data_IF_595694479197
#
_entry.id   IF_595694479197
#
_cell.length_a   1.000
_cell.length_b   1.000
_cell.length_c   1.000
_cell.angle_alpha   90.00
_cell.angle_beta   90.00
_cell.angle_gamma   90.00
#
_symmetry.space_group_name_H-M   'P 1'
#
loop_
_entity.id
_entity.type
_entity.pdbx_description
1 polymer ?
#
# COMPACT_ATOMS: atom_id res chain seq x y z
N UNK A 1 -4.99 -8.47 42.51
CA UNK A 1 -4.64 -7.67 41.65
C UNK A 1 -5.36 -6.86 40.63
N UNK A 2 -5.99 -5.92 40.82
CA UNK A 2 -6.67 -5.37 39.53
C UNK A 2 -5.68 -3.79 38.96
N UNK A 3 -5.29 -4.32 37.96
CA UNK A 3 -4.61 -2.73 37.45
C UNK A 3 -6.17 -2.03 36.60
N UNK A 4 -6.08 -0.99 36.76
CA UNK A 4 -6.67 -0.04 35.93
C UNK A 4 -6.60 -0.22 34.73
N UNK A 5 -7.19 -0.31 33.61
CA UNK A 5 -7.00 -0.25 32.51
C UNK A 5 -7.34 1.35 32.15
N UNK A 6 -6.46 2.54 31.99
CA UNK A 6 -6.07 3.70 31.13
C UNK A 6 -6.92 3.89 29.91
N UNK A 7 -8.31 4.69 30.14
CA UNK A 7 -9.01 4.55 28.62
C UNK A 7 -7.99 5.19 27.41
N UNK A 8 -7.41 4.73 26.77
CA UNK A 8 -6.69 5.19 25.81
C UNK A 8 -7.97 6.47 24.57
N UNK A 9 -7.94 7.98 25.12
CA UNK A 9 -8.68 8.87 24.19
C UNK A 9 -8.28 8.39 22.89
N UNK A 10 -8.63 7.84 21.89
CA UNK A 10 -8.33 8.00 20.30
C UNK A 10 -8.42 9.34 19.92
N UNK A 11 -6.60 9.55 20.10
CA UNK A 11 -6.49 11.28 19.11
C UNK A 11 -6.36 10.78 17.82
N UNK A 12 -6.79 11.34 17.26
CA UNK A 12 -7.13 11.62 15.77
C UNK A 12 -5.51 11.35 15.44
N UNK A 13 -5.78 10.29 14.04
CA UNK A 13 -4.23 9.61 13.35
C UNK A 13 -3.61 11.05 12.55
N UNK A 14 -3.05 11.84 13.13
CA UNK A 14 -2.25 12.80 12.56
C UNK A 14 -1.63 11.99 11.45
N UNK A 15 -1.92 12.75 10.46
CA UNK A 15 -1.70 12.32 8.97
C UNK A 15 -0.23 12.21 8.86
N UNK A 16 0.76 11.23 9.26
CA UNK A 16 2.03 11.40 9.20
C UNK A 16 2.47 11.95 7.99
N UNK A 17 3.15 12.72 7.55
CA UNK A 17 3.60 13.23 6.24
C UNK A 17 4.29 12.34 5.28
N UNK A 18 3.47 12.39 3.79
CA UNK A 18 4.17 11.25 3.32
C UNK A 18 5.52 11.32 2.80
N UNK A 19 6.60 11.04 2.96
CA UNK A 19 7.58 11.37 2.38
C UNK A 19 7.61 10.99 0.81
N UNK A 20 7.33 12.20 -0.12
CA UNK A 20 7.61 12.02 -0.90
C UNK A 20 8.90 11.53 -1.80
N UNK A 21 9.31 10.11 -1.52
CA UNK A 21 11.18 9.57 -2.16
C UNK A 21 10.50 10.23 -3.63
N UNK A 22 11.28 10.90 -3.76
CA UNK A 22 11.36 11.86 -4.98
C UNK A 22 12.26 10.61 -5.41
N UNK A 23 11.95 10.17 -6.96
CA UNK A 23 13.00 9.49 -7.57
C UNK A 23 14.39 9.48 -7.63
N UNK A 24 14.38 8.19 -6.57
CA UNK A 24 16.14 8.38 -6.76
C UNK A 24 16.72 8.29 -7.92
N UNK A 25 17.97 9.21 -8.03
CA UNK A 25 18.40 9.23 -9.64
C UNK A 25 18.83 7.89 -10.02
N UNK A 26 18.21 7.35 -11.24
CA UNK A 26 18.44 6.14 -12.00
C UNK A 26 19.62 5.57 -12.69
N UNK A 27 20.56 6.25 -12.19
CA UNK A 27 21.72 5.52 -12.58
C UNK A 27 22.45 4.43 -11.30
N UNK A 28 21.69 3.86 -11.35
CA UNK A 28 22.18 2.99 -10.03
C UNK A 28 23.44 2.45 -10.37
N UNK A 29 23.98 2.04 -11.58
CA UNK A 29 25.40 1.95 -12.10
C UNK A 29 26.40 2.42 -11.56
N UNK A 30 26.52 4.09 -11.34
CA UNK A 30 27.53 4.70 -10.81
C UNK A 30 27.89 4.92 -9.87
N UNK A 31 26.86 4.60 -8.67
CA UNK A 31 26.65 4.60 -7.45
C UNK A 31 27.43 3.27 -7.09
N UNK A 32 26.58 2.46 -7.58
CA UNK A 32 26.76 0.94 -7.18
C UNK A 32 28.42 0.69 -7.04
N UNK A 33 28.98 1.09 -8.32
CA UNK A 33 30.06 0.86 -8.69
C UNK A 33 31.64 1.86 -8.03
N UNK A 34 30.86 2.55 -7.58
CA UNK A 34 31.77 3.74 -6.59
C UNK A 34 31.64 2.98 -5.20
N UNK A 35 30.58 2.33 -4.93
CA UNK A 35 30.33 1.29 -3.81
C UNK A 35 31.41 0.23 -3.70
N UNK A 36 30.84 -0.32 -4.82
CA UNK A 36 32.07 -1.79 -5.20
C UNK A 36 33.45 -1.30 -5.18
N UNK A 37 33.90 0.00 -5.74
CA UNK A 37 35.51 -0.12 -5.54
C UNK A 37 35.85 0.85 -3.91
N UNK A 38 34.93 1.12 -3.15
CA UNK A 38 35.19 1.41 -1.93
C UNK A 38 34.96 0.44 -0.64
N UNK A 39 34.63 -0.69 -1.21
CA UNK A 39 34.68 -2.16 -0.52
C UNK A 39 35.85 -2.75 -0.64
N UNK A 40 36.46 -2.76 -2.09
CA UNK A 40 37.70 -3.33 -2.49
C UNK A 40 38.91 -2.52 -2.05
N UNK A 41 39.22 -1.26 -1.85
CA UNK A 41 39.80 -0.65 -1.51
C UNK A 41 40.72 -1.16 -0.20
N UNK A 42 41.41 -1.75 -0.58
CA UNK A 42 42.43 -2.19 0.84
C UNK A 42 43.30 -0.86 1.47
N UNK A 43 43.13 0.09 1.19
CA UNK A 43 43.47 1.23 1.65
C UNK A 43 42.80 1.81 3.04
N UNK A 44 41.19 1.40 2.87
CA UNK A 44 40.21 2.00 3.58
C UNK A 44 40.20 0.66 4.87
N UNK A 45 40.00 1.53 6.18
CA UNK A 45 39.79 0.51 7.16
C UNK A 45 38.72 -0.51 6.78
N UNK A 46 39.10 -1.26 7.61
CA UNK A 46 37.91 -2.93 7.67
C UNK A 46 36.66 -2.41 7.73
N UNK A 47 36.46 -1.76 9.58
CA UNK A 47 34.97 -1.36 9.36
C UNK A 47 34.35 -0.30 8.44
N UNK A 48 35.17 0.33 8.01
CA UNK A 48 34.35 1.48 7.24
C UNK A 48 34.01 0.60 5.90
N UNK A 49 34.88 -0.25 5.50
CA UNK A 49 34.25 -1.61 4.03
C UNK A 49 33.15 -2.64 4.80
N UNK A 50 32.97 -2.72 5.81
CA UNK A 50 32.36 -3.25 6.61
C UNK A 50 30.32 -2.81 6.42
N UNK A 51 30.48 -1.33 6.83
CA UNK A 51 29.62 -0.79 7.00
C UNK A 51 28.76 -0.05 5.59
N UNK A 52 30.00 -0.07 5.01
CA UNK A 52 29.47 0.43 3.39
C UNK A 52 29.02 -0.59 2.68
N UNK A 53 29.21 -1.66 2.78
CA UNK A 53 28.79 -3.14 2.16
C UNK A 53 27.88 -3.50 2.81
N UNK A 54 27.19 -3.37 3.83
CA UNK A 54 26.06 -3.25 4.94
C UNK A 54 24.86 -2.41 4.03
N UNK A 55 25.23 -0.95 4.14
CA UNK A 55 24.59 -0.20 3.81
C UNK A 55 24.01 -0.39 2.62
N UNK A 56 25.27 -0.79 1.36
CA UNK A 56 24.75 -1.69 0.16
C UNK A 56 23.68 -2.33 0.23
N UNK A 57 23.74 -3.39 1.50
CA UNK A 57 22.57 -4.56 1.33
C UNK A 57 20.92 -3.97 1.48
N UNK A 58 21.11 -3.06 2.57
CA UNK A 58 19.91 -2.24 3.16
C UNK A 58 19.51 -1.59 1.42
N UNK A 59 19.92 -0.66 0.98
CA UNK A 59 19.89 -0.31 -0.27
C UNK A 59 18.70 -1.08 -1.30
N UNK A 60 19.66 -2.41 -1.59
CA UNK A 60 19.28 -3.82 -2.49
C UNK A 60 17.43 -4.12 -1.62
N UNK A 61 17.21 -4.43 -0.28
CA UNK A 61 17.03 -4.65 0.47
C UNK A 61 15.53 -3.48 0.24
N UNK A 62 15.74 -2.14 0.49
CA UNK A 62 14.81 -1.39 0.19
C UNK A 62 13.75 -1.29 -0.52
N UNK A 63 14.72 -1.41 -2.39
CA UNK A 63 13.87 -1.49 -3.61
C UNK A 63 13.25 -2.46 -3.64
N UNK A 64 13.73 -3.76 -3.14
CA UNK A 64 12.69 -5.14 -3.20
C UNK A 64 11.26 -4.66 -2.52
N UNK A 65 11.33 -3.70 -0.94
CA UNK A 65 9.98 -3.63 -0.38
C UNK A 65 9.16 -2.11 -1.11
N UNK A 66 9.86 -1.28 -2.40
CA UNK A 66 9.54 -0.27 -2.58
C UNK A 66 9.16 -1.01 -3.56
N UNK A 67 9.33 -1.93 -4.47
CA UNK A 67 8.76 -2.37 -5.66
C UNK A 67 7.59 -3.03 -5.20
N UNK A 68 7.91 -3.94 -3.94
CA UNK A 68 6.50 -4.65 -3.82
C UNK A 68 5.18 -3.81 -3.39
N UNK A 69 5.64 -2.35 -3.17
CA UNK A 69 4.37 -1.35 -2.24
C UNK A 69 3.80 -0.99 -3.49
N UNK A 70 4.96 -0.83 -4.63
CA UNK A 70 4.13 0.05 -5.91
C UNK A 70 3.05 -1.27 -6.66
N UNK A 71 3.45 -2.53 -6.59
CA UNK A 71 2.80 -4.07 -6.83
C UNK A 71 1.06 -3.39 -6.06
N UNK A 72 1.70 -3.37 -4.43
CA UNK A 72 0.05 -3.21 -3.90
C UNK A 72 -0.72 -2.21 -4.28
N UNK A 73 -0.23 -0.91 -4.18
CA UNK A 73 -0.59 0.57 -4.33
C UNK A 73 -1.36 0.21 -5.80
N UNK A 74 -0.95 -0.15 -6.88
CA UNK A 74 -1.98 -1.22 -7.61
C UNK A 74 -2.97 -2.09 -7.73
N UNK A 75 -2.88 -2.92 -6.99
CA UNK A 75 -3.62 -3.93 -6.06
C UNK A 75 -4.69 -3.34 -5.78
N UNK A 76 -4.43 -2.49 -4.95
CA UNK A 76 -5.42 -1.81 -3.84
C UNK A 76 -6.73 -0.81 -4.38
N UNK A 77 -5.89 -0.20 -5.35
CA UNK A 77 -6.46 0.77 -6.30
C UNK A 77 -7.29 -0.26 -7.24
N UNK A 78 -7.05 -1.59 -7.98
CA UNK A 78 -8.03 -1.96 -8.38
C UNK A 78 -9.07 -2.66 -7.77
N UNK A 79 -8.70 -3.36 -6.44
CA UNK A 79 -10.17 -3.44 -5.72
C UNK A 79 -11.24 -2.52 -5.55
N UNK A 80 -10.19 -1.78 -4.87
CA UNK A 80 -11.05 -0.60 -5.14
C UNK A 80 -12.06 0.01 -5.95
N UNK A 81 -11.88 0.16 -7.49
CA UNK A 81 -12.19 -0.27 -8.62
C UNK A 81 -13.29 -0.47 -8.61
N UNK A 82 -13.15 -2.34 -8.33
CA UNK A 82 -14.11 -3.66 -8.68
C UNK A 82 -15.47 -3.53 -7.38
N UNK A 83 -14.41 -3.10 -5.91
CA UNK A 83 -15.55 -2.64 -5.20
C UNK A 83 -16.56 -1.43 -5.44
N UNK A 84 -16.70 -0.39 -5.98
CA UNK A 84 -17.22 0.96 -6.50
C UNK A 84 -18.44 -0.01 -7.51
N UNK A 85 -17.87 -0.63 -8.73
CA UNK A 85 -18.26 -1.15 -9.63
C UNK A 85 -19.77 -2.10 -9.24
N UNK A 86 -19.28 -3.38 -8.37
CA UNK A 86 -20.13 -4.30 -7.68
C UNK A 86 -20.97 -3.45 -6.62
N UNK A 87 -20.98 -2.37 -5.80
CA UNK A 87 -21.59 -1.50 -5.22
C UNK A 87 -22.71 -0.63 -6.37
N UNK A 88 -22.60 -0.34 -7.28
CA UNK A 88 -23.07 0.12 -8.32
C UNK A 88 -24.09 -0.62 -9.11
N UNK A 89 -23.36 -1.86 -9.37
CA UNK A 89 -24.35 -2.99 -9.43
C UNK A 89 -25.49 -3.66 -9.17
N UNK A 90 -24.74 -3.57 -7.75
CA UNK A 90 -25.97 -4.02 -6.92
C UNK A 90 -26.86 -3.29 -5.97
N UNK A 91 -26.67 -2.10 -6.49
CA UNK A 91 -27.72 -0.33 -6.14
C UNK A 91 -28.66 -0.39 -7.01
N UNK A 92 -28.40 -0.88 -8.16
CA UNK A 92 -29.08 -0.85 -9.63
C UNK A 92 -30.14 -2.18 -9.49
N UNK A 93 -29.33 -3.19 -9.23
CA UNK A 93 -30.25 -4.50 -9.59
C UNK A 93 -31.54 -4.37 -8.20
N UNK A 94 -31.22 -3.75 -6.99
CA UNK A 94 -32.30 -3.73 -6.00
C UNK A 94 -33.03 -2.92 -6.36
N UNK A 95 -33.05 -1.57 -7.29
CA UNK A 95 -33.54 -1.01 -7.85
C UNK A 95 -35.07 -1.38 -8.57
N UNK A 96 -34.05 -2.50 -9.74
CA UNK A 96 -35.21 -3.18 -10.35
C UNK A 96 -35.61 -3.86 -10.16
N UNK A 97 -35.30 -5.00 -8.96
CA UNK A 97 -36.44 -5.99 -8.24
C UNK A 97 -37.07 -5.04 -7.03
N UNK A 98 -36.97 -3.70 -6.62
CA UNK A 98 -37.59 -3.05 -5.80
C UNK A 98 -39.09 -2.25 -6.67
N UNK A 99 -38.63 -2.18 -8.08
CA UNK A 99 -39.73 -1.83 -9.32
C UNK A 99 -40.16 -2.82 -10.11
N UNK A 100 -40.10 -3.99 -9.90
CA UNK A 100 -40.69 -5.38 -10.50
C UNK A 100 -42.00 -6.00 -9.46
N UNK A 101 -41.50 -5.73 -8.15
CA UNK A 101 -42.80 -5.70 -6.79
C UNK A 101 -43.60 -4.91 -6.93
N UNK A 102 -43.14 -3.57 -7.54
CA UNK A 102 -44.76 -2.72 -7.77
C UNK A 102 -45.46 -3.31 -9.00
N UNK A 103 -44.78 -3.34 -10.17
CA UNK A 103 -45.39 -3.73 -11.24
C UNK A 103 -46.38 -4.77 -11.69
N UNK A 104 -46.64 -6.40 -10.32
CA UNK A 104 -47.50 -6.83 -10.06
C UNK A 104 -48.89 -6.10 -10.13
N UNK A 105 -49.83 -6.05 -10.57
CA UNK A 105 -51.17 -5.96 -10.54
C UNK A 105 -51.17 -7.20 -9.69
N UNK A 106 -51.98 -6.74 -8.19
CA UNK A 106 -52.82 -7.70 -7.32
C UNK A 106 -54.17 -7.67 -8.20
N UNK A 107 -53.66 -9.44 -8.80
CA UNK A 107 -55.37 -9.33 -9.93
C UNK A 107 -56.28 -9.54 -8.51
N UNK A 108 -57.09 -8.99 -8.68
CA UNK A 108 -58.70 -8.54 -8.27
C UNK A 108 -59.16 -10.64 -8.46
N UNK A 109 -59.38 -10.99 -7.26
CA UNK A 109 -60.09 -12.23 -7.04
C UNK A 109 -61.26 -11.72 -6.44
N UNK A 110 -62.63 -11.20 -7.58
CA UNK A 110 -63.72 -11.28 -7.41
C UNK A 110 -64.42 -12.39 -8.13
N UNK A 111 -64.33 -13.76 -7.32
CA UNK A 111 -65.91 -14.66 -7.62
C UNK A 111 -66.27 -15.15 -6.34
#
# INVERSE_FOLDING_TARGET
MNTPRRAMKFKDRQKRPRIELQESPSSATEFDLAAEHLINNEDLPLNLRTVIGYLMEKVKQLDVVLDKNRELVVESQHIANEVISLRSENKSLNIALGQENVRLPSTVGLF
#
